data_IF_795436039392
#
_entry.id   IF_795436039392
#
_cell.length_a   1.000
_cell.length_b   1.000
_cell.length_c   1.000
_cell.angle_alpha   90.00
_cell.angle_beta   90.00
_cell.angle_gamma   90.00
#
_symmetry.space_group_name_H-M   'P 1'
#
loop_
_entity.id
_entity.type
_entity.pdbx_description
1 polymer ?
#
# COMPACT_ATOMS: atom_id res chain seq x y z
N UNK A 1 -7.72 20.77 4.13
CA UNK A 1 -7.54 20.21 2.94
C UNK A 1 -8.74 19.74 1.89
N UNK A 2 -9.69 21.01 2.01
CA UNK A 2 -11.13 20.65 1.67
C UNK A 2 -10.52 20.23 -0.52
N UNK A 3 -10.27 21.56 -0.98
CA UNK A 3 -10.01 21.36 -2.44
C UNK A 3 -8.98 20.99 -2.77
N UNK A 4 -8.31 19.45 -1.69
CA UNK A 4 -7.20 18.74 -2.17
C UNK A 4 -8.23 17.48 -1.97
N UNK A 5 -9.65 17.42 -1.20
CA UNK A 5 -10.12 16.47 -1.08
C UNK A 5 -11.13 15.79 -2.63
N UNK A 6 -11.23 14.54 -2.27
CA UNK A 6 -12.61 14.02 -3.68
C UNK A 6 -12.73 12.78 -2.30
N UNK A 7 -14.37 13.08 -1.66
CA UNK A 7 -15.01 11.70 -1.14
C UNK A 7 -15.51 10.90 -2.36
N UNK A 8 -16.08 9.48 -2.14
CA UNK A 8 -16.49 9.09 -3.08
C UNK A 8 -17.24 7.81 -2.64
N UNK A 9 -18.59 7.83 -3.16
CA UNK A 9 -19.46 7.06 -2.10
C UNK A 9 -20.46 6.09 -3.19
N UNK A 10 -20.82 4.40 -2.70
CA UNK A 10 -21.45 4.05 -4.08
C UNK A 10 -20.99 3.05 -4.83
N UNK A 11 -19.73 3.04 -4.60
CA UNK A 11 -18.32 1.99 -5.30
C UNK A 11 -18.53 0.78 -4.39
N UNK A 12 -18.19 -0.54 -5.19
CA UNK A 12 -18.73 -1.46 -4.53
C UNK A 12 -17.18 -2.55 -4.99
N UNK A 13 -16.77 -3.57 -3.84
CA UNK A 13 -16.04 -4.30 -4.45
C UNK A 13 -16.84 -5.64 -5.40
N UNK A 14 -15.75 -6.42 -6.00
CA UNK A 14 -16.05 -7.97 -7.09
C UNK A 14 -16.54 -8.20 -5.65
N UNK A 15 -17.99 -8.64 -5.69
CA UNK A 15 -18.30 -10.06 -5.12
C UNK A 15 -18.83 -10.95 -5.86
N UNK A 16 -19.20 -11.47 -7.39
CA UNK A 16 -19.50 -12.21 -7.90
C UNK A 16 -20.80 -13.52 -7.68
N UNK A 17 -21.42 -12.89 -6.92
CA UNK A 17 -22.76 -13.64 -6.62
C UNK A 17 -22.34 -13.83 -5.14
N UNK A 18 -20.82 -13.80 -4.72
CA UNK A 18 -20.39 -14.24 -3.00
C UNK A 18 -21.21 -12.99 -2.15
N UNK A 19 -22.03 -13.31 -1.19
CA UNK A 19 -22.34 -12.77 0.16
C UNK A 19 -21.54 -12.51 1.25
N UNK A 20 -21.77 -11.43 1.98
CA UNK A 20 -21.31 -11.23 3.07
C UNK A 20 -21.00 -12.29 4.44
N UNK A 21 -21.85 -13.17 3.99
CA UNK A 21 -22.08 -14.77 4.86
C UNK A 21 -21.11 -16.01 4.36
N UNK A 22 -20.34 -15.39 3.28
CA UNK A 22 -19.21 -16.60 2.30
C UNK A 22 -18.25 -16.27 2.98
N UNK A 23 -17.56 -17.66 3.50
CA UNK A 23 -16.50 -17.45 4.14
C UNK A 23 -15.18 -16.80 3.68
N UNK A 24 -15.11 -16.53 5.06
CA UNK A 24 -13.62 -15.78 4.71
C UNK A 24 -13.83 -14.14 4.22
N UNK A 25 -14.48 -13.91 5.08
CA UNK A 25 -14.79 -12.17 4.13
C UNK A 25 -13.95 -11.19 4.59
N UNK A 26 -12.65 -11.39 5.41
CA UNK A 26 -12.00 -10.53 5.67
C UNK A 26 -10.57 -10.29 4.91
N UNK A 27 -10.46 -11.19 4.32
CA UNK A 27 -9.04 -11.78 3.97
C UNK A 27 -9.64 -11.23 2.19
N UNK A 28 -10.72 -11.81 2.00
CA UNK A 28 -11.36 -11.63 0.47
C UNK A 28 -11.52 -10.37 0.51
N UNK A 29 -11.89 -9.06 1.31
CA UNK A 29 -12.09 -7.67 1.34
C UNK A 29 -11.25 -6.81 1.47
N UNK A 30 -9.81 -7.64 2.14
CA UNK A 30 -8.23 -6.75 2.17
C UNK A 30 -8.05 -6.74 0.53
N UNK A 31 -7.84 -8.82 -0.08
CA UNK A 31 -7.43 -8.83 -1.41
C UNK A 31 -8.02 -8.24 -2.33
N UNK A 32 -9.34 -7.95 -2.26
CA UNK A 32 -9.60 -7.54 -3.56
C UNK A 32 -9.82 -5.52 -3.77
N UNK A 33 -9.59 -5.39 -2.07
CA UNK A 33 -9.16 -3.88 -2.43
C UNK A 33 -8.23 -3.11 -3.32
N UNK A 34 -7.17 -4.06 -3.67
CA UNK A 34 -6.41 -3.21 -4.70
C UNK A 34 -6.28 -4.26 -5.96
N UNK A 35 -6.64 -5.78 -5.87
CA UNK A 35 -6.68 -6.76 -6.44
C UNK A 35 -8.08 -6.82 -7.38
N UNK A 36 -9.15 -6.37 -6.92
CA UNK A 36 -10.52 -6.52 -7.40
C UNK A 36 -10.98 -8.32 -8.00
N UNK A 37 -9.80 -9.01 -7.41
CA UNK A 37 -9.78 -10.78 -7.99
C UNK A 37 -10.27 -11.26 -6.66
N UNK A 38 -11.31 -12.34 -6.50
CA UNK A 38 -12.03 -13.18 -5.61
C UNK A 38 -10.46 -14.05 -5.25
N UNK A 39 -10.45 -13.86 -4.29
CA UNK A 39 -9.25 -15.20 -3.95
C UNK A 39 -9.53 -16.82 -3.56
N UNK A 40 -8.83 -17.58 -3.70
CA UNK A 40 -9.50 -18.79 -4.04
C UNK A 40 -9.30 -19.56 -2.55
N UNK A 41 -10.19 -20.28 -2.01
CA UNK A 41 -9.77 -20.68 -0.62
C UNK A 41 -8.60 -22.28 -1.01
N UNK A 42 -7.97 -23.08 0.36
CA UNK A 42 -7.43 -23.20 0.71
C UNK A 42 -7.72 -24.96 -0.32
N UNK A 43 -6.72 -25.71 -0.38
CA UNK A 43 -7.04 -27.16 -1.09
C UNK A 43 -7.26 -27.25 -2.39
N UNK A 44 -7.42 -26.25 -3.29
CA UNK A 44 -7.85 -26.21 -4.55
C UNK A 44 -6.57 -26.27 -5.68
N UNK A 45 -6.51 -27.45 -6.21
CA UNK A 45 -5.00 -27.78 -6.74
C UNK A 45 -3.71 -26.17 -7.27
N UNK A 46 -2.70 -27.13 -6.69
CA UNK A 46 -1.54 -25.99 -6.95
C UNK A 46 -0.88 -24.93 -5.90
N UNK A 47 0.03 -23.85 -6.42
CA UNK A 47 0.39 -23.07 -4.98
C UNK A 47 -1.04 -22.29 -4.20
N UNK A 48 -0.82 -22.68 -2.82
CA UNK A 48 -2.21 -22.55 -2.05
C UNK A 48 -2.84 -20.88 -1.83
N UNK A 49 -2.76 -20.21 -2.91
CA UNK A 49 -2.89 -19.07 -2.99
C UNK A 49 -2.83 -18.27 -4.13
N UNK A 50 -4.23 -17.71 -4.81
CA UNK A 50 -4.18 -17.26 -6.04
C UNK A 50 -5.44 -15.55 -5.50
N UNK A 51 -5.09 -14.72 -6.29
CA UNK A 51 -5.49 -13.40 -6.16
C UNK A 51 -5.00 -12.66 -7.71
N UNK A 52 -5.03 -11.44 -8.18
CA UNK A 52 -4.19 -10.50 -9.34
C UNK A 52 -3.44 -10.08 -9.05
N UNK A 53 -2.39 -9.14 -9.90
CA UNK A 53 -1.91 -8.27 -9.93
C UNK A 53 -2.41 -7.04 -9.24
N UNK A 54 -2.18 -6.44 -8.50
CA UNK A 54 -2.74 -5.50 -7.68
C UNK A 54 -2.59 -3.81 -8.56
N UNK A 55 -3.23 -2.52 -8.09
CA UNK A 55 -3.28 -1.40 -8.84
C UNK A 55 -2.09 -0.94 -8.78
N UNK A 56 -1.33 -0.78 -7.12
CA UNK A 56 0.44 -0.91 -7.04
C UNK A 56 1.10 -1.31 -7.31
N UNK A 57 0.95 -2.30 -8.25
CA UNK A 57 1.73 -2.95 -8.58
C UNK A 57 1.83 -3.07 -10.02
N UNK A 58 0.99 -2.93 -10.81
CA UNK A 58 0.73 -2.22 -11.95
C UNK A 58 1.47 -0.71 -12.36
N UNK A 59 1.55 0.41 -11.76
CA UNK A 59 2.10 1.56 -11.13
C UNK A 59 3.62 1.09 -10.95
N UNK A 60 3.78 0.22 -10.03
CA UNK A 60 5.26 0.31 -9.85
C UNK A 60 6.28 -0.74 -10.92
N UNK A 61 5.42 -0.96 -12.06
CA UNK A 61 6.18 -1.95 -13.48
C UNK A 61 6.10 -0.41 -14.30
N UNK A 62 6.38 0.87 -14.12
CA UNK A 62 6.18 1.39 -15.33
C UNK A 62 6.91 2.58 -14.40
N UNK A 63 6.24 3.48 -13.32
CA UNK A 63 7.02 4.16 -12.46
C UNK A 63 7.90 3.86 -11.57
N UNK A 64 7.85 2.48 -11.56
CA UNK A 64 9.40 2.41 -10.86
C UNK A 64 10.66 1.92 -11.63
N UNK A 65 10.60 2.51 -12.75
CA UNK A 65 11.75 2.39 -13.92
C UNK A 65 13.03 3.35 -13.55
N UNK A 66 12.16 4.56 -13.17
CA UNK A 66 13.28 5.65 -12.95
C UNK A 66 13.34 6.25 -11.47
N UNK A 67 12.97 4.95 -10.68
CA UNK A 67 13.38 5.04 -9.06
C UNK A 67 14.46 3.56 -8.55
N UNK A 68 14.52 4.16 -7.52
CA UNK A 68 15.71 2.87 -7.03
C UNK A 68 15.00 1.74 -6.71
N UNK A 69 13.67 1.81 -5.82
CA UNK A 69 12.56 1.17 -5.58
C UNK A 69 11.19 1.31 -6.32
N UNK A 70 10.83 0.02 -6.67
CA UNK A 70 9.77 0.27 -7.72
C UNK A 70 8.83 0.20 -7.01
N UNK A 71 8.60 0.28 -5.54
CA UNK A 71 7.54 0.05 -4.57
C UNK A 71 7.64 -0.46 -2.93
N UNK A 72 7.41 0.34 -2.66
CA UNK A 72 7.07 0.48 -0.92
C UNK A 72 5.68 -0.17 -0.49
N UNK A 73 5.98 -1.51 0.08
CA UNK A 73 5.21 -2.30 0.78
C UNK A 73 4.79 -1.64 2.91
N UNK A 74 4.44 -1.33 2.83
CA UNK A 74 3.78 -1.17 4.41
C UNK A 74 3.23 -1.42 5.29
N UNK A 75 2.91 -1.32 6.84
CA UNK A 75 1.95 -1.71 7.56
C UNK A 75 2.49 -1.05 9.02
N UNK A 76 0.89 -0.96 9.97
CA UNK A 76 1.54 -0.70 10.95
C UNK A 76 1.38 -1.72 11.73
N UNK A 77 1.02 -2.89 11.32
CA UNK A 77 0.57 -4.47 11.82
C UNK A 77 1.63 -5.45 11.59
N UNK A 78 2.63 -6.22 12.46
CA UNK A 78 3.20 -7.27 12.21
C UNK A 78 2.70 -8.08 12.06
N UNK A 79 3.16 -8.98 10.39
CA UNK A 79 2.52 -10.41 9.83
C UNK A 79 2.49 -11.50 10.58
N UNK A 80 3.47 -11.34 11.44
CA UNK A 80 3.91 -13.05 12.32
C UNK A 80 2.84 -12.78 13.70
N UNK A 81 2.37 -11.59 14.28
CA UNK A 81 1.72 -11.53 15.31
C UNK A 81 0.36 -11.46 14.90
N UNK A 82 -0.12 -12.61 14.84
CA UNK A 82 -1.24 -13.50 14.22
C UNK A 82 -2.02 -14.29 13.55
N UNK A 83 0.09 -15.23 13.38
CA UNK A 83 -0.56 -16.35 12.68
C UNK A 83 -1.77 -17.30 12.90
N UNK A 84 -2.31 -17.35 12.18
CA UNK A 84 -3.64 -18.51 12.12
C UNK A 84 -5.05 -17.82 12.94
N UNK A 85 -4.48 -16.49 13.35
CA UNK A 85 -5.84 -15.55 13.35
C UNK A 85 -6.28 -14.78 12.40
N UNK A 86 -6.46 -15.66 11.32
CA UNK A 86 -6.96 -15.58 10.10
C UNK A 86 -8.33 -16.17 9.23
N UNK A 87 -9.02 -15.68 8.31
CA UNK A 87 -10.16 -16.75 8.26
C UNK A 87 -9.96 -17.82 7.65
N UNK A 88 -10.76 -19.10 8.39
CA UNK A 88 -11.04 -20.17 8.33
C UNK A 88 -11.02 -20.75 6.78
N UNK A 89 -9.90 -21.54 5.83
CA UNK A 89 -9.84 -22.30 5.02
C UNK A 89 -9.54 -21.18 4.07
N UNK A 90 -8.88 -20.37 3.44
CA UNK A 90 -7.98 -19.03 3.17
C UNK A 90 -7.14 -19.22 4.01
N UNK A 91 -5.70 -18.73 2.58
CA UNK A 91 -4.53 -18.34 3.78
C UNK A 91 -4.66 -16.84 3.95
N UNK A 92 -3.67 -17.29 5.16
CA UNK A 92 -3.69 -15.56 5.46
C UNK A 92 -3.00 -14.52 5.58
N UNK A 93 -2.14 -15.01 4.51
CA UNK A 93 -1.94 -14.24 2.99
C UNK A 93 -2.48 -12.97 2.51
N UNK A 94 -3.80 -13.48 2.53
CA UNK A 94 -4.87 -12.42 2.11
C UNK A 94 -5.50 -11.72 3.10
N UNK A 95 -4.85 -11.69 4.26
CA UNK A 95 -5.50 -10.54 5.54
C UNK A 95 -4.25 -9.66 5.63
N UNK A 96 -3.03 -10.39 5.18
CA UNK A 96 -1.46 -10.06 5.93
C UNK A 96 -1.01 -8.86 4.53
N UNK A 97 -1.65 -8.98 3.52
CA UNK A 97 -1.10 -7.82 2.41
C UNK A 97 -2.11 -7.31 1.38
N UNK A 98 -2.38 -6.43 0.55
CA UNK A 98 -3.18 -5.84 -0.46
C UNK A 98 -2.66 -5.76 -1.51
N UNK A 99 -0.83 -5.97 -1.28
CA UNK A 99 -0.28 -6.31 -2.25
C UNK A 99 0.57 -7.24 -2.48
N UNK A 100 -0.07 -7.83 -4.88
CA UNK A 100 0.30 -8.28 -5.17
C UNK A 100 1.26 -8.43 -6.64
N UNK A 101 2.44 -8.62 -6.57
CA UNK A 101 3.53 -8.62 -8.12
C UNK A 101 2.66 -9.49 -9.09
N UNK A 102 1.84 -10.33 -8.74
CA UNK A 102 1.35 -11.04 -10.16
C UNK A 102 0.13 -11.63 -8.61
N UNK A 103 -0.51 -13.14 -9.91
CA UNK A 103 -1.62 -13.83 -9.66
C UNK A 103 -1.49 -14.53 -7.81
N UNK A 104 -0.30 -15.10 -7.97
CA UNK A 104 0.57 -15.69 -6.78
C UNK A 104 1.62 -15.56 -6.09
N UNK A 105 1.75 -13.99 -6.16
CA UNK A 105 3.23 -13.48 -5.79
C UNK A 105 2.49 -12.53 -4.69
N UNK A 106 2.38 -12.61 -3.80
CA UNK A 106 1.97 -10.75 -3.05
C UNK A 106 3.19 -11.15 -2.21
N UNK A 107 3.09 -9.61 -1.96
CA UNK A 107 4.44 -8.92 -1.03
C UNK A 107 4.43 -8.97 0.18
N UNK A 108 5.23 -8.73 1.04
CA UNK A 108 5.11 -8.47 2.37
C UNK A 108 5.44 -7.19 2.69
N UNK A 109 4.45 -7.05 3.90
CA UNK A 109 4.69 -5.39 4.23
C UNK A 109 5.60 -5.32 5.31
N UNK A 110 6.19 -4.16 5.25
CA UNK A 110 7.12 -4.07 6.23
C UNK A 110 6.18 -3.08 7.97
N UNK A 111 6.41 -3.56 8.51
CA UNK A 111 5.86 -2.71 9.95
C UNK A 111 6.69 -2.15 10.33
N UNK A 112 8.47 -2.28 10.78
CA UNK A 112 9.32 -1.98 11.62
C UNK A 112 10.18 -1.21 11.02
N UNK A 113 9.76 0.95 11.01
CA UNK A 113 10.54 1.84 10.77
C UNK A 113 11.95 1.73 10.75
N UNK A 114 12.62 0.82 11.63
CA UNK A 114 13.91 1.21 11.25
C UNK A 114 14.44 0.39 10.05
N UNK A 115 13.92 -1.01 10.09
CA UNK A 115 13.83 -1.87 8.75
C UNK A 115 13.20 -1.33 7.31
N UNK A 116 12.23 -0.48 7.22
CA UNK A 116 12.04 0.45 6.02
C UNK A 116 13.64 1.30 6.06
N UNK A 117 13.67 1.89 7.35
CA UNK A 117 14.78 3.29 6.85
C UNK A 117 15.90 2.49 6.51
N UNK A 118 16.35 1.00 6.60
CA UNK A 118 17.93 0.54 6.19
C UNK A 118 17.10 0.32 4.79
N UNK A 119 16.36 -0.12 4.45
CA UNK A 119 15.77 -0.31 3.04
C UNK A 119 15.81 0.73 2.28
N UNK A 120 15.73 2.28 2.57
CA UNK A 120 15.63 3.51 2.23
C UNK A 120 17.24 4.11 1.97
N UNK A 121 17.86 3.79 2.88
CA UNK A 121 18.61 4.54 3.18
C UNK A 121 19.96 3.69 3.27
N UNK A 122 19.92 2.52 3.78
CA UNK A 122 21.33 1.54 4.30
C UNK A 122 21.22 1.62 5.64
N UNK A 123 22.83 0.95 6.36
CA UNK A 123 22.69 0.45 7.93
C UNK A 123 23.32 2.15 7.99
N UNK A 124 23.55 2.96 7.29
CA UNK A 124 24.77 4.12 7.94
C UNK A 124 24.04 4.59 8.89
N UNK A 125 23.20 4.62 9.45
CA UNK A 125 22.38 5.36 11.37
C UNK A 125 21.96 6.68 10.67
N UNK A 126 21.87 7.48 9.62
CA UNK A 126 21.45 8.54 9.80
C UNK A 126 21.50 9.03 8.00
N UNK A 127 20.26 10.24 7.99
CA UNK A 127 20.15 10.55 6.40
C UNK A 127 21.42 11.75 6.19
N UNK A 128 22.22 11.96 7.36
CA UNK A 128 23.08 12.67 7.04
C UNK A 128 24.03 12.99 6.04
N UNK A 129 24.44 14.25 5.42
CA UNK A 129 25.14 14.05 3.84
C UNK A 129 26.26 13.18 4.18
N UNK A 130 26.97 13.23 5.02
CA UNK A 130 28.68 12.56 5.46
C UNK A 130 28.47 10.73 5.30
N UNK A 131 27.19 10.62 6.12
CA UNK A 131 26.98 9.59 6.31
C UNK A 131 26.61 8.48 5.06
N UNK A 132 25.62 9.42 4.46
CA UNK A 132 25.57 8.45 2.80
C UNK A 132 26.85 8.80 2.06
N UNK A 133 27.24 9.58 1.83
CA UNK A 133 28.80 9.69 1.04
C UNK A 133 29.29 8.59 1.71
N UNK A 134 29.87 8.12 2.50
CA UNK A 134 30.96 6.97 3.05
C UNK A 134 30.15 5.62 2.82
N UNK A 135 28.72 5.81 3.10
CA UNK A 135 27.97 4.14 2.34
C UNK A 135 28.23 3.74 0.74
N UNK A 136 27.79 5.44 0.20
CA UNK A 136 28.07 5.15 -1.22
C UNK A 136 29.20 4.52 -1.42
N UNK A 137 30.45 5.04 -0.98
CA UNK A 137 31.57 4.95 -1.80
C UNK A 137 32.20 3.41 -1.23
N UNK A 138 31.91 2.45 0.11
CA UNK A 138 31.30 1.67 0.29
C UNK A 138 30.76 0.65 -0.73
N UNK A 139 29.56 0.51 -1.22
CA UNK A 139 28.61 -0.03 -2.22
C UNK A 139 29.26 -0.28 -3.28
N UNK A 140 30.34 0.68 -3.57
CA UNK A 140 30.87 1.00 -5.05
C UNK A 140 32.06 -0.10 -4.51
N UNK A 141 32.72 0.01 -3.84
CA UNK A 141 34.16 -0.82 -3.69
C UNK A 141 33.70 -2.23 -3.50
N UNK A 142 32.28 -2.51 -3.12
CA UNK A 142 31.87 -4.17 -3.06
C UNK A 142 31.78 -4.57 -4.06
N UNK A 143 30.72 -3.49 -4.71
CA UNK A 143 30.29 -4.13 -6.23
C UNK A 143 31.49 -4.34 -7.10
N UNK A 144 32.30 -3.34 -7.18
CA UNK A 144 33.84 -3.24 -7.97
C UNK A 144 34.67 -4.91 -7.91
N UNK A 145 34.28 -5.10 -6.40
CA UNK A 145 35.26 -6.57 -6.75
C UNK A 145 34.12 -7.60 -6.48
N UNK A 146 32.95 -7.59 -6.30
CA UNK A 146 32.23 -8.85 -6.61
C UNK A 146 32.41 -9.02 -8.80
N UNK A 147 32.47 -7.64 -9.52
CA UNK A 147 32.34 -7.93 -10.77
C UNK A 147 33.67 -8.46 -11.09
N UNK A 148 34.70 -8.17 -10.71
CA UNK A 148 36.16 -8.76 -10.94
C UNK A 148 35.59 -10.44 -10.41
N UNK A 149 35.18 -11.00 -9.85
CA UNK A 149 35.26 -12.35 -8.99
C UNK A 149 34.34 -12.77 -9.67
N UNK A 150 33.05 -12.71 -10.13
CA UNK A 150 32.19 -12.86 -11.36
C UNK A 150 32.94 -13.17 -12.76
N UNK A 151 33.40 -12.06 -13.10
CA UNK A 151 34.12 -12.39 -14.84
C UNK A 151 35.27 -13.21 -14.35
N UNK A 152 36.08 -12.97 -13.36
CA UNK A 152 36.82 -14.58 -13.31
C UNK A 152 36.61 -15.96 -13.20
N UNK A 153 35.25 -16.10 -12.36
CA UNK A 153 34.30 -17.14 -12.56
C UNK A 153 33.76 -17.79 -13.53
N UNK A 154 33.37 -16.56 -14.99
CA UNK A 154 33.02 -16.73 -15.92
C UNK A 154 33.79 -17.70 -17.08
N UNK A 155 35.60 -17.54 -16.86
CA UNK A 155 36.10 -18.13 -17.21
C UNK A 155 36.63 -19.54 -17.26
N UNK A 156 35.94 -19.90 -15.93
CA UNK A 156 36.03 -21.27 -16.05
C UNK A 156 35.41 -22.04 -15.69
N UNK A 157 33.89 -21.88 -16.10
CA UNK A 157 32.35 -22.35 -15.96
C UNK A 157 32.33 -22.56 -17.05
N UNK A 158 31.92 -24.26 -17.63
CA UNK A 158 31.13 -24.92 -18.40
C UNK A 158 29.39 -24.38 -18.95
N UNK A 159 29.01 -25.06 -20.06
CA UNK A 159 27.45 -24.33 -20.36
C UNK A 159 26.21 -24.20 -20.04
N UNK A 160 26.38 -25.38 -18.80
CA UNK A 160 25.04 -25.10 -17.83
C UNK A 160 25.43 -24.62 -16.65
N UNK A 161 26.41 -24.34 -16.50
CA UNK A 161 26.34 -23.72 -15.34
C UNK A 161 26.83 -22.04 -15.50
N UNK A 162 26.78 -21.43 -16.88
CA UNK A 162 27.05 -20.02 -16.98
C UNK A 162 25.30 -19.84 -17.78
N UNK A 163 23.97 -20.65 -17.62
CA UNK A 163 22.89 -20.17 -17.45
C UNK A 163 22.67 -19.73 -15.92
N UNK A 164 23.43 -20.31 -14.86
CA UNK A 164 22.77 -19.53 -13.54
C UNK A 164 23.84 -18.67 -12.96
N UNK A 165 24.86 -18.84 -13.85
CA UNK A 165 25.59 -17.13 -13.93
C UNK A 165 24.98 -16.11 -14.53
N UNK A 166 24.31 -16.34 -15.80
CA UNK A 166 23.73 -15.00 -15.97
C UNK A 166 22.37 -14.74 -15.28
N UNK A 167 21.86 -15.46 -14.30
CA UNK A 167 20.49 -14.84 -13.41
C UNK A 167 21.28 -13.83 -12.36
N UNK A 168 22.52 -14.77 -11.77
CA UNK A 168 23.01 -13.48 -10.90
C UNK A 168 23.73 -12.25 -11.86
N UNK A 169 24.21 -12.51 -12.65
CA UNK A 169 24.85 -11.33 -13.52
C UNK A 169 23.90 -10.37 -13.62
N UNK A 170 22.51 -10.69 -14.16
CA UNK A 170 21.58 -10.05 -14.08
C UNK A 170 20.67 -9.17 -12.80
N UNK A 171 21.23 -9.99 -11.43
CA UNK A 171 20.63 -9.62 -10.36
C UNK A 171 21.92 -8.12 -10.11
N UNK A 172 23.28 -8.50 -10.47
CA UNK A 172 24.04 -7.73 -10.12
C UNK A 172 23.78 -6.41 -10.87
N UNK A 173 23.40 -6.62 -12.15
CA UNK A 173 23.10 -5.15 -12.94
C UNK A 173 22.56 -4.95 -12.67
N UNK A 174 20.98 -4.85 -11.81
CA UNK A 174 20.20 -4.09 -11.60
C UNK A 174 20.50 -3.60 -10.09
N UNK A 175 21.62 -4.20 -9.41
CA UNK A 175 22.10 -3.34 -8.29
C UNK A 175 23.03 -2.29 -8.82
N UNK A 176 23.73 -2.23 -10.20
CA UNK A 176 24.52 -1.22 -10.41
C UNK A 176 23.48 -0.12 -10.97
N UNK A 177 22.55 -0.17 -11.59
CA UNK A 177 21.65 0.66 -12.23
C UNK A 177 20.79 1.50 -10.74
N UNK A 178 20.55 0.42 -9.72
CA UNK A 178 20.50 1.23 -8.06
C UNK A 178 21.02 2.39 -7.82
N UNK A 179 22.48 2.01 -7.97
CA UNK A 179 23.69 2.50 -7.45
C UNK A 179 23.87 3.95 -8.55
N UNK A 180 23.73 4.18 -9.63
CA UNK A 180 23.38 4.76 -10.72
C UNK A 180 22.52 6.06 -10.78
N UNK A 181 21.57 5.53 -10.10
CA UNK A 181 20.09 6.39 -9.83
C UNK A 181 20.73 6.89 -8.82
N UNK A 182 21.19 6.25 -7.73
CA UNK A 182 21.31 7.00 -6.18
C UNK A 182 22.53 7.74 -6.54
N UNK A 183 23.57 7.78 -7.36
CA UNK A 183 24.13 8.79 -7.91
C UNK A 183 24.06 10.07 -8.49
N UNK A 184 22.79 10.16 -9.47
CA UNK A 184 22.32 10.85 -10.18
C UNK A 184 21.42 11.54 -8.66
N UNK A 185 21.01 11.35 -7.97
CA UNK A 185 20.02 11.52 -7.12
C UNK A 185 21.07 12.15 -6.12
N UNK A 186 22.12 12.21 -5.64
CA UNK A 186 23.42 12.43 -4.15
C UNK A 186 23.32 13.68 -4.18
N UNK A 187 22.96 14.69 -5.07
CA UNK A 187 22.84 16.00 -4.67
C UNK A 187 21.79 16.91 -3.65
N UNK A 188 20.30 16.17 -3.41
CA UNK A 188 19.34 16.14 -3.12
C UNK A 188 19.89 16.24 -2.06
N UNK A 189 19.17 17.53 -0.83
CA UNK A 189 19.33 17.87 0.47
C UNK A 189 17.96 17.11 1.21
N UNK A 190 18.11 16.57 2.01
CA UNK A 190 17.24 15.68 2.91
C UNK A 190 17.25 16.35 4.63
N UNK A 191 16.35 16.25 5.31
CA UNK A 191 16.02 16.21 6.45
C UNK A 191 17.21 15.56 6.89
N UNK A 192 18.01 16.00 8.45
CA UNK A 192 18.41 14.47 9.26
C UNK A 192 17.58 13.89 9.85
N UNK A 193 17.14 12.70 9.66
CA UNK A 193 16.52 11.89 10.61
C UNK A 193 17.60 10.93 10.89
N UNK A 194 17.93 10.24 12.12
CA UNK A 194 18.73 9.47 13.04
C UNK A 194 17.80 7.85 12.29
N UNK A 195 18.23 6.64 12.39
CA UNK A 195 18.38 5.69 12.60
C UNK A 195 17.04 5.39 13.43
N UNK A 196 16.20 5.03 13.32
CA UNK A 196 14.79 4.31 14.29
C UNK A 196 15.10 3.57 14.79
N UNK A 197 15.08 3.71 16.13
CA UNK A 197 15.21 2.27 17.63
C UNK A 197 14.15 1.03 16.90
N UNK A 198 13.37 1.15 16.31
CA UNK A 198 12.01 0.21 16.12
C UNK A 198 10.81 0.57 16.17
N UNK A 199 9.77 -0.08 16.41
CA UNK A 199 8.42 0.24 16.54
C UNK A 199 8.06 0.91 17.46
N UNK A 200 7.63 2.36 17.68
CA UNK A 200 7.59 2.89 18.88
C UNK A 200 6.28 2.47 19.65
N UNK A 201 5.76 2.52 20.80
CA UNK A 201 5.14 2.12 21.88
C UNK A 201 3.34 2.71 21.75
N UNK A 202 3.22 3.86 20.97
CA UNK A 202 1.61 4.08 20.69
C UNK A 202 1.36 4.13 18.83
N UNK A 203 0.08 4.00 18.65
CA UNK A 203 -0.05 3.84 17.49
C UNK A 203 0.49 5.31 16.81
N UNK A 204 -0.08 6.34 17.28
CA UNK A 204 0.23 7.44 16.49
C UNK A 204 1.47 7.87 16.39
N UNK A 205 2.40 7.84 17.09
CA UNK A 205 4.10 7.73 17.18
C UNK A 205 4.53 6.93 15.79
N UNK A 206 3.88 5.28 16.13
CA UNK A 206 4.46 4.46 15.11
C UNK A 206 3.56 5.33 13.18
N UNK A 207 2.47 5.50 13.21
CA UNK A 207 2.05 6.01 12.11
C UNK A 207 2.83 7.01 11.81
N UNK A 208 2.92 8.42 13.06
CA UNK A 208 3.91 9.48 12.70
C UNK A 208 5.18 9.49 11.73
N UNK A 209 5.93 8.57 12.68
CA UNK A 209 6.81 8.16 11.88
C UNK A 209 6.92 7.60 10.32
N UNK A 210 5.98 6.12 10.35
CA UNK A 210 6.23 5.72 9.21
C UNK A 210 6.07 6.94 8.46
N UNK A 211 4.51 7.49 8.00
CA UNK A 211 4.27 8.71 7.42
C UNK A 211 5.32 9.29 6.79
N UNK A 212 6.46 10.00 8.13
CA UNK A 212 7.80 10.46 7.68
C UNK A 212 8.78 10.11 6.85
N UNK A 213 8.67 8.70 6.80
CA UNK A 213 9.50 7.54 6.02
C UNK A 213 8.84 7.72 4.73
N UNK A 214 7.51 7.73 5.00
CA UNK A 214 7.48 7.59 3.57
C UNK A 214 7.39 9.13 2.57
N UNK A 215 7.23 10.33 3.72
CA UNK A 215 7.37 11.67 2.95
C UNK A 215 9.22 12.02 2.73
N UNK A 216 9.82 11.10 3.43
CA UNK A 216 11.59 11.27 2.98
C UNK A 216 11.80 10.24 2.19
N UNK A 217 11.12 8.90 1.18
CA UNK A 217 11.06 8.31 0.32
C UNK A 217 10.62 9.10 -0.97
N UNK A 218 9.56 9.57 -0.86
CA UNK A 218 9.46 10.86 -1.89
C UNK A 218 10.14 12.11 -2.01
N UNK A 219 10.79 12.49 -1.03
CA UNK A 219 11.70 13.68 -1.13
C UNK A 219 13.35 13.64 -1.38
N UNK A 220 13.59 11.79 -1.64
CA UNK A 220 14.64 11.77 -1.81
C UNK A 220 14.68 10.95 -3.23
N UNK A 221 13.34 10.67 -3.46
CA UNK A 221 13.15 10.07 -5.00
C UNK A 221 13.63 8.38 -5.28
N UNK A 222 13.33 7.77 -4.12
CA UNK A 222 13.56 6.27 -4.22
C UNK A 222 12.38 5.61 -4.17
N UNK A 223 11.48 5.99 -4.36
CA UNK A 223 10.19 4.94 -5.22
C UNK A 223 9.30 6.41 -5.26
N UNK A 224 8.55 5.66 -6.39
CA UNK A 224 6.79 6.62 -6.74
C UNK A 224 5.45 6.26 -6.20
N UNK A 225 6.23 4.57 -5.66
CA UNK A 225 4.35 4.06 -5.36
C UNK A 225 4.63 3.76 -4.04
N UNK A 226 3.73 3.97 -3.43
CA UNK A 226 4.08 3.15 -1.86
C UNK A 226 2.53 2.85 -1.29
N UNK A 227 2.20 1.61 -1.15
CA UNK A 227 1.00 1.12 0.14
C UNK A 227 1.27 1.21 1.39
N UNK A 228 0.34 0.95 1.65
CA UNK A 228 0.53 1.50 3.55
C UNK A 228 -1.17 1.01 3.92
N UNK A 229 -0.65 -0.38 4.77
CA UNK A 229 -1.92 -0.77 5.52
C UNK A 229 -1.88 -0.24 7.09
N UNK A 230 -2.88 0.35 7.04
CA UNK A 230 -2.85 1.24 8.75
C UNK A 230 -3.56 0.16 9.35
N UNK A 231 -4.11 -0.69 9.22
CA UNK A 231 -5.10 -1.64 9.79
C UNK A 231 -5.39 -3.18 9.34
N UNK A 232 -5.04 -3.77 10.02
CA UNK A 232 -5.73 -5.34 9.23
C UNK A 232 -7.04 -5.16 9.41
N UNK A 233 -8.05 -6.10 8.35
CA UNK A 233 -9.67 -5.89 8.68
C UNK A 233 -9.55 -6.82 9.77
N UNK A 234 -8.97 -7.53 10.49
CA UNK A 234 -9.16 -9.28 11.78
C UNK A 234 -7.50 -8.45 12.98
N UNK A 235 -8.01 -7.10 12.94
CA UNK A 235 -6.97 -6.24 13.71
C UNK A 235 -7.51 -6.23 15.55
N UNK A 236 -7.38 -6.80 16.64
CA UNK A 236 -7.23 -6.91 17.61
C UNK A 236 -6.64 -5.57 18.81
N UNK A 237 -6.25 -4.84 17.90
CA UNK A 237 -5.53 -3.24 18.58
C UNK A 237 -6.75 -3.20 19.20
N UNK A 238 -6.22 -2.64 20.42
CA UNK A 238 -7.09 -1.66 21.64
C UNK A 238 -6.36 -0.22 21.34
N UNK A 239 -6.83 1.19 21.99
CA UNK A 239 -6.49 2.09 21.44
C UNK A 239 -6.49 2.98 23.05
N UNK A 240 -6.05 2.75 24.07
CA UNK A 240 -6.33 2.84 25.27
C UNK A 240 -5.89 4.64 25.78
N UNK A 241 -5.39 5.28 24.68
CA UNK A 241 -4.75 6.35 24.60
C UNK A 241 -6.15 7.30 24.27
N UNK A 242 -6.86 6.91 23.56
CA UNK A 242 -8.07 7.62 23.35
C UNK A 242 -9.24 7.43 23.79
N UNK A 243 -9.20 6.75 24.68
CA UNK A 243 -10.29 6.11 25.91
C UNK A 243 -11.42 4.79 25.11
N UNK A 244 -10.36 4.01 23.99
CA UNK A 244 -10.74 2.77 23.30
C UNK A 244 -9.98 1.75 23.52
N UNK A 245 -10.22 1.23 24.93
CA UNK A 245 -9.84 -0.10 25.21
C UNK A 245 -10.07 -1.49 24.77
N UNK A 246 -11.54 -1.61 24.38
CA UNK A 246 -11.84 -2.74 23.33
C UNK A 246 -10.79 -2.96 22.20
N UNK A 247 -10.78 -4.15 21.51
CA UNK A 247 -10.36 -4.94 19.85
C UNK A 247 -11.45 -4.17 19.19
N UNK A 248 -10.10 -3.64 17.85
CA UNK A 248 -10.80 -2.68 17.36
C UNK A 248 -11.99 -3.90 16.13
N UNK A 249 -11.68 -5.11 16.44
CA UNK A 249 -12.37 -6.24 15.01
C UNK A 249 -13.39 -6.21 15.81
N UNK A 250 -12.94 -6.97 17.30
CA UNK A 250 -14.42 -7.24 18.04
C UNK A 250 -15.58 -6.13 18.41
N UNK A 251 -15.12 -5.06 18.00
CA UNK A 251 -16.21 -3.59 18.40
C UNK A 251 -16.64 -3.60 17.53
N UNK A 252 -16.09 -3.93 16.09
CA UNK A 252 -17.16 -3.76 14.93
C UNK A 252 -18.32 -4.83 14.75
N UNK A 253 -18.52 -5.93 15.23
CA UNK A 253 -19.49 -6.87 15.37
C UNK A 253 -20.50 -6.92 16.84
N UNK A 254 -20.25 -5.63 17.41
CA UNK A 254 -20.72 -5.85 19.21
C UNK A 254 -22.36 -4.95 18.70
N UNK A 255 -21.90 -3.63 17.54
CA UNK A 255 -23.29 -2.83 17.93
C UNK A 255 -23.92 -2.25 18.90
N UNK A 256 -23.01 -2.08 19.99
CA UNK A 256 -24.17 -1.19 20.82
C UNK A 256 -23.59 0.32 21.34
N UNK A 257 -24.60 1.09 21.61
CA UNK A 257 -23.71 2.36 21.65
C UNK A 257 -22.49 2.53 22.34
N UNK A 258 -22.12 1.74 23.46
CA UNK A 258 -20.71 1.77 23.96
C UNK A 258 -19.57 1.35 23.00
N UNK A 259 -19.46 0.55 21.86
CA UNK A 259 -19.09 -0.28 21.18
C UNK A 259 -18.99 1.04 19.80
N UNK A 260 -19.94 2.09 19.21
CA UNK A 260 -20.17 2.59 18.37
C UNK A 260 -19.66 3.84 18.85
N UNK A 261 -19.46 4.21 19.88
CA UNK A 261 -18.92 5.64 20.44
C UNK A 261 -17.21 5.02 20.33
N UNK A 262 -16.54 4.24 20.98
CA UNK A 262 -15.20 3.33 20.64
C UNK A 262 -14.85 3.65 19.17
N UNK A 263 -15.41 2.52 18.32
CA UNK A 263 -15.49 2.76 16.79
C UNK A 263 -15.33 4.37 15.82
N UNK A 264 -16.36 5.47 16.85
CA UNK A 264 -15.37 6.65 16.57
C UNK A 264 -14.51 7.34 16.83
N UNK A 265 -14.33 6.98 17.66
CA UNK A 265 -12.99 7.71 18.40
C UNK A 265 -11.69 6.79 17.50
N UNK A 266 -11.79 5.75 17.02
CA UNK A 266 -10.68 5.17 16.42
C UNK A 266 -10.31 5.76 15.14
N UNK A 267 -12.09 5.59 14.64
CA UNK A 267 -11.72 6.12 12.76
C UNK A 267 -11.17 7.54 12.90
N UNK A 268 -11.78 8.52 13.98
CA UNK A 268 -11.29 9.66 14.12
C UNK A 268 -9.92 9.96 14.39
N UNK A 269 -8.92 9.11 15.19
CA UNK A 269 -7.83 8.58 15.47
C UNK A 269 -7.03 8.17 14.07
N UNK A 270 -7.40 7.39 13.07
CA UNK A 270 -6.64 7.11 11.90
C UNK A 270 -6.90 8.30 11.10
N UNK A 271 -8.03 8.86 11.25
CA UNK A 271 -8.10 10.31 10.35
C UNK A 271 -7.12 11.16 11.03
N UNK A 272 -7.23 11.73 12.05
CA UNK A 272 -5.70 12.91 12.24
C UNK A 272 -4.38 12.23 12.04
N UNK A 273 -4.36 11.07 12.19
CA UNK A 273 -3.14 10.63 11.42
C UNK A 273 -2.72 10.84 9.99
N UNK A 274 -4.19 10.42 9.22
CA UNK A 274 -3.97 10.50 7.85
C UNK A 274 -3.39 12.26 7.59
N UNK A 275 -4.48 12.84 8.32
CA UNK A 275 -4.71 14.60 7.97
C UNK A 275 -2.58 15.13 8.22
N UNK A 276 -2.06 14.48 9.07
CA UNK A 276 -1.28 14.21 9.79
C UNK A 276 -0.07 14.30 8.42
N UNK A 277 -0.15 12.98 8.04
CA UNK A 277 0.51 12.69 6.32
C UNK A 277 0.47 13.92 5.49
N UNK A 278 -0.72 14.28 5.11
CA UNK A 278 -1.50 15.19 4.40
C UNK A 278 -0.40 16.94 4.72
N UNK A 279 -0.60 17.23 6.04
CA UNK A 279 0.45 18.28 6.34
C UNK A 279 1.81 18.26 6.02
N UNK A 280 2.46 17.10 6.12
CA UNK A 280 3.58 16.78 6.37
C UNK A 280 3.74 16.71 5.08
N UNK A 281 3.31 16.42 3.92
CA UNK A 281 3.33 16.34 2.45
C UNK A 281 3.45 17.77 2.10
N UNK A 282 2.39 18.72 2.64
CA UNK A 282 2.12 19.93 2.12
C UNK A 282 3.09 20.56 2.37
N UNK A 283 4.24 20.37 3.98
CA UNK A 283 4.84 21.11 3.84
C UNK A 283 6.36 21.29 3.58
N UNK A 284 5.92 20.01 2.06
CA UNK A 284 7.69 19.42 1.76
C UNK A 284 7.26 20.04 0.54
N UNK A 285 8.75 20.89 -0.04
CA UNK A 285 8.26 21.27 -1.29
C UNK A 285 8.86 19.89 -2.64
N UNK A 286 8.37 20.39 -3.63
CA UNK A 286 8.93 19.20 -4.52
C UNK A 286 8.47 20.28 -6.02
N UNK A 287 9.54 20.70 -6.75
CA UNK A 287 9.57 21.42 -8.01
C UNK A 287 8.78 22.65 -7.56
N UNK A 288 7.93 22.62 -8.68
CA UNK A 288 6.78 23.75 -8.79
C UNK A 288 5.75 23.79 -7.93
N UNK A 289 5.85 23.42 -6.56
CA UNK A 289 4.52 23.03 -5.70
C UNK A 289 5.25 22.09 -4.12
N UNK A 290 4.42 21.50 -3.35
CA UNK A 290 4.70 20.85 -2.68
C UNK A 290 4.30 18.82 -3.47
N UNK A 291 5.33 18.40 -1.95
CA UNK A 291 4.91 16.80 -2.40
C UNK A 291 3.02 16.24 -2.36
N UNK A 292 2.30 17.25 -2.05
CA UNK A 292 1.09 17.16 -1.84
C UNK A 292 0.27 17.69 -3.49
N UNK A 293 0.93 18.43 -4.38
CA UNK A 293 0.47 18.92 -4.99
C UNK A 293 0.74 17.88 -6.21
N UNK A 294 1.67 16.95 -5.99
CA UNK A 294 2.52 16.27 -6.99
C UNK A 294 1.81 14.54 -6.70
N UNK A 295 1.44 14.01 -5.32
CA UNK A 295 0.90 13.04 -5.95
C UNK A 295 -0.86 12.86 -5.74
N UNK A 296 -1.17 11.72 -5.75
CA UNK A 296 -2.63 11.05 -5.89
C UNK A 296 -2.30 10.01 -4.31
N UNK A 297 -3.59 10.12 -3.71
CA UNK A 297 -3.33 9.19 -3.11
C UNK A 297 -4.80 8.53 -2.66
N UNK A 298 -4.92 7.24 -2.75
CA UNK A 298 -6.14 6.87 -2.71
C UNK A 298 -6.34 6.01 -0.81
N UNK A 299 -7.10 6.91 -0.30
CA UNK A 299 -7.13 6.33 0.91
C UNK A 299 -8.67 5.57 1.33
N UNK A 300 -8.90 4.55 2.56
CA UNK A 300 -10.32 3.68 2.20
C UNK A 300 -9.82 2.45 2.80
N UNK A 301 -11.03 2.22 2.80
CA UNK A 301 -11.05 0.59 3.64
C UNK A 301 -12.13 -0.33 2.55
N UNK A 302 -11.75 -2.14 2.41
CA UNK A 302 -12.30 -2.88 2.00
C UNK A 302 -13.37 -3.52 2.15
N UNK A 303 -14.12 -2.63 3.63
CA UNK A 303 -15.50 -3.11 3.94
C UNK A 303 -16.18 -1.50 4.23
N UNK A 304 -17.59 -1.39 4.08
CA UNK A 304 -18.23 -0.46 5.03
C UNK A 304 -19.07 -0.72 6.19
N UNK A 305 -18.98 -1.62 6.72
CA UNK A 305 -19.32 -1.49 7.98
C UNK A 305 -19.05 -3.09 8.47
N UNK A 306 -19.20 -3.39 10.12
CA UNK A 306 -19.01 -4.63 10.80
C UNK A 306 -19.93 -5.42 10.18
N UNK A 307 -21.00 -5.34 9.48
CA UNK A 307 -22.03 -6.40 8.91
C UNK A 307 -20.57 -7.25 7.82
N UNK A 308 -19.49 -6.46 7.31
CA UNK A 308 -19.17 -7.19 6.28
C UNK A 308 -19.53 -6.47 4.93
N UNK A 309 -20.14 -5.52 4.84
CA UNK A 309 -20.55 -4.66 3.30
C UNK A 309 -19.58 -4.74 2.58
N UNK A 310 -19.61 -5.13 1.35
CA UNK A 310 -18.49 -4.83 0.21
C UNK A 310 -18.83 -3.95 -0.54
N UNK A 311 -20.26 -3.10 -0.43
CA UNK A 311 -20.74 -2.05 -1.24
C UNK A 311 -20.87 -1.11 -0.70
N UNK A 312 -20.80 0.80 -1.27
CA UNK A 312 -20.74 2.03 -0.35
C UNK A 312 -19.35 1.70 0.26
N UNK A 313 -18.02 1.42 -0.47
CA UNK A 313 -16.97 1.72 0.39
C UNK A 313 -16.42 2.91 1.27
N UNK A 314 -15.70 3.27 2.05
CA UNK A 314 -15.55 4.56 2.32
C UNK A 314 -13.87 5.04 2.16
N UNK A 315 -14.11 6.20 0.61
CA UNK A 315 -13.26 5.82 -0.25
C UNK A 315 -12.95 7.28 -0.37
N UNK A 316 -11.65 7.99 -0.47
CA UNK A 316 -11.15 9.10 -0.53
C UNK A 316 -10.07 9.31 -1.29
N UNK A 317 -9.87 10.02 -2.07
CA UNK A 317 -8.63 10.67 -3.18
C UNK A 317 -8.24 11.74 -2.61
N UNK A 318 -7.24 12.46 -2.12
CA UNK A 318 -6.43 12.94 -1.74
C UNK A 318 -5.03 13.82 -2.55
N UNK A 319 -5.00 14.80 -2.44
CA UNK A 319 -3.60 15.58 -3.25
C UNK A 319 -4.24 15.82 -4.77
N UNK A 320 -2.97 16.70 -5.55
CA UNK A 320 -3.22 17.58 -6.57
C UNK A 320 -3.11 16.25 -7.90
N UNK A 321 -2.03 15.23 -7.79
CA UNK A 321 -1.96 14.55 -8.88
C UNK A 321 -1.50 15.05 -10.11
N UNK A 322 -0.44 16.17 -9.77
CA UNK A 322 -0.49 17.20 -10.61
C UNK A 322 -1.46 17.68 -11.81
N UNK A 323 -2.39 17.80 -11.41
CA UNK A 323 -3.68 19.10 -11.48
C UNK A 323 -4.29 17.84 -11.93
N UNK A 324 -4.12 16.26 -12.05
CA UNK A 324 -5.30 15.68 -12.47
C UNK A 324 -6.59 15.54 -11.63
N UNK A 325 -6.21 16.08 -10.31
CA UNK A 325 -7.26 15.75 -9.39
C UNK A 325 -8.06 17.47 -9.08
N UNK A 326 -9.73 17.47 -9.10
CA UNK A 326 -10.19 18.80 -8.77
C UNK A 326 -10.66 18.20 -7.14
N UNK A 327 -10.10 18.49 -6.08
CA UNK A 327 -10.85 18.44 -4.82
C UNK A 327 -12.17 19.23 -4.89
N UNK A 328 -12.76 19.23 -3.23
CA UNK A 328 -13.58 20.15 -2.84
C UNK A 328 -15.21 19.63 -3.53
N UNK A 329 -15.12 18.07 -3.54
CA UNK A 329 -16.18 17.25 -3.81
C UNK A 329 -16.28 16.29 -3.32
N UNK A 330 -17.67 15.76 -3.13
CA UNK A 330 -18.21 14.61 -2.75
C UNK A 330 -19.00 13.56 -3.95
N UNK A 331 -18.30 12.63 -5.09
CA UNK A 331 -18.98 11.94 -6.35
C UNK A 331 -19.41 10.74 -5.32
N UNK A 332 -20.59 10.50 -5.94
CA UNK A 332 -21.66 9.35 -5.35
C UNK A 332 -22.08 8.55 -6.35
N UNK A 333 -21.63 7.40 -6.91
CA UNK A 333 -21.87 6.69 -8.10
C UNK A 333 -23.01 5.52 -7.63
N UNK A 334 -24.08 5.24 -8.13
CA UNK A 334 -25.18 4.41 -8.50
C UNK A 334 -26.29 5.06 -7.54
N UNK A 335 -27.07 4.06 -8.53
CA UNK A 335 -28.65 4.40 -7.29
C UNK A 335 -28.09 4.64 -6.57
N UNK A 336 -28.71 5.38 -5.27
CA UNK A 336 -28.25 5.23 -3.68
C UNK A 336 -29.17 6.60 -3.12
N UNK A 337 -30.56 6.34 -3.45
CA UNK A 337 -31.40 7.27 -3.47
C UNK A 337 -32.63 6.57 -2.66
N UNK A 338 -32.21 5.39 -1.84
CA UNK A 338 -32.85 4.39 -1.30
C UNK A 338 -32.09 5.16 0.39
N UNK A 339 -32.93 5.89 1.34
CA UNK A 339 -32.99 6.64 2.33
C UNK A 339 -32.57 5.23 3.61
N UNK A 340 -32.24 4.01 2.66
CA UNK A 340 -31.88 3.11 3.88
C UNK A 340 -30.78 2.15 3.11
N UNK A 341 -29.45 2.65 3.78
CA UNK A 341 -28.15 2.02 3.52
C UNK A 341 -28.03 0.61 4.20
N UNK A 342 -29.06 0.77 5.32
CA UNK A 342 -29.46 -0.81 6.12
C UNK A 342 -29.61 -1.87 5.93
N UNK A 343 -30.54 -1.76 4.26
CA UNK A 343 -31.31 -3.41 4.02
C UNK A 343 -29.89 -3.88 3.24
N UNK A 344 -29.68 -5.45 4.15
CA UNK A 344 -29.19 -6.11 3.70
C UNK A 344 -29.68 -7.36 2.80
N UNK A 345 -30.98 -7.14 2.56
CA UNK A 345 -31.90 -7.47 1.26
C UNK A 345 -31.55 -7.32 -0.06
N UNK A 346 -30.40 -6.15 -0.59
CA UNK A 346 -30.05 -5.92 -2.32
C UNK A 346 -28.63 -7.44 -2.14
N UNK A 347 -29.40 -8.90 -2.29
CA UNK A 347 -27.90 -9.53 -3.00
C UNK A 347 -27.36 -8.28 -4.19
N UNK A 348 -25.77 -8.41 -4.09
CA UNK A 348 -24.85 -8.67 -4.85
C UNK A 348 -24.94 -8.44 -6.78
N UNK A 349 -26.17 -8.12 -7.20
CA UNK A 349 -25.81 -8.79 -8.26
C UNK A 349 -25.84 -7.47 -9.58
N UNK A 350 -27.24 -6.31 -9.01
CA UNK A 350 -27.52 -5.79 -10.38
C UNK A 350 -27.45 -4.05 -9.89
N UNK A 351 -26.48 -3.10 -10.62
CA UNK A 351 -26.64 -1.75 -10.68
C UNK A 351 -25.44 -0.95 -9.39
N UNK A 352 -24.69 -1.58 -9.01
CA UNK A 352 -23.74 -1.47 -8.04
C UNK A 352 -22.57 -0.67 -8.65
N UNK A 353 -21.70 0.27 -8.72
CA UNK A 353 -20.49 0.65 -9.67
C UNK A 353 -19.36 0.09 -8.97
N UNK A 354 -18.86 -0.68 -10.16
CA UNK A 354 -17.47 -1.28 -9.57
C UNK A 354 -16.13 -0.72 -8.95
N UNK A 355 -15.51 -0.98 -7.85
CA UNK A 355 -14.63 -0.31 -7.50
C UNK A 355 -13.39 -0.36 -8.45
N UNK A 356 -13.30 -1.10 -9.52
CA UNK A 356 -12.63 -1.43 -10.48
C UNK A 356 -12.51 -0.19 -11.45
N UNK A 357 -13.39 0.57 -11.30
CA UNK A 357 -13.57 1.89 -12.32
C UNK A 357 -13.06 2.73 -12.09
N UNK A 358 -12.78 2.82 -10.49
CA UNK A 358 -11.75 4.08 -9.57
C UNK A 358 -10.34 3.30 -9.90
N UNK A 359 -10.15 2.18 -9.96
CA UNK A 359 -8.58 1.68 -10.16
C UNK A 359 -8.05 1.79 -11.78
N UNK A 360 -9.02 1.91 -12.69
CA UNK A 360 -8.99 2.02 -14.07
C UNK A 360 -8.38 3.93 -14.17
N UNK A 361 -9.62 4.41 -13.65
CA UNK A 361 -9.38 5.78 -13.81
C UNK A 361 -8.55 6.30 -13.03
N UNK A 362 -7.60 6.01 -11.65
CA UNK A 362 -6.43 6.50 -11.20
C UNK A 362 -5.01 5.80 -12.09
N UNK A 363 -5.15 4.61 -12.63
CA UNK A 363 -4.37 4.25 -13.95
C UNK A 363 -4.27 4.77 -14.68
N UNK A 364 -5.33 5.76 -15.16
CA UNK A 364 -5.24 6.72 -16.45
C UNK A 364 -4.66 8.05 -16.08
N UNK A 365 -4.96 8.77 -14.51
CA UNK A 365 -4.13 9.65 -14.19
C UNK A 365 -2.85 9.60 -14.06
N UNK A 366 -2.69 8.85 -13.39
CA UNK A 366 -1.27 8.21 -13.87
C UNK A 366 0.04 7.62 -14.85
N UNK A 367 -0.77 8.00 -15.90
CA UNK A 367 -0.26 7.62 -17.55
C UNK A 367 -0.57 6.58 -17.53
N UNK A 368 -0.89 5.50 -17.22
CA UNK A 368 -0.92 3.98 -17.75
C UNK A 368 -2.73 3.74 -17.94
N UNK A 369 -2.54 3.68 -19.98
CA UNK A 369 -3.63 3.45 -20.14
C UNK A 369 -3.89 2.08 -20.46
N UNK A 370 -5.28 1.39 -20.01
CA UNK A 370 -5.69 0.10 -19.93
C UNK A 370 -6.96 0.17 -20.77
N UNK A 371 -7.40 -1.06 -21.24
CA UNK A 371 -9.05 -1.11 -21.82
C UNK A 371 -10.45 -1.57 -20.77
N UNK A 372 -9.69 -2.11 -19.34
CA UNK A 372 -10.28 -2.62 -18.33
C UNK A 372 -9.08 -3.26 -17.30
N UNK A 373 -9.78 -3.38 -16.25
CA UNK A 373 -8.91 -3.85 -15.44
C UNK A 373 -10.13 -4.54 -14.53
N UNK A 374 -9.56 -5.99 -13.82
CA UNK A 374 -10.82 -6.75 -12.61
C UNK A 374 -12.09 -6.77 -13.51
N UNK A 375 -13.08 -6.40 -12.82
CA UNK A 375 -14.85 -6.13 -12.67
C UNK A 375 -15.14 -5.17 -13.27
N UNK A 376 -13.71 -3.87 -13.85
CA UNK A 376 -14.47 -2.35 -14.52
C UNK A 376 -15.12 -2.20 -15.58
N UNK A 377 -16.23 -1.80 -15.72
CA UNK A 377 -17.20 -1.79 -16.90
C UNK A 377 -17.13 -0.28 -17.36
N UNK A 378 -15.75 0.95 -16.75
CA UNK A 378 -15.55 1.96 -17.50
C UNK A 378 -15.08 3.24 -16.34
N UNK A 379 -14.53 3.90 -16.85
CA UNK A 379 -13.73 5.17 -16.15
C UNK A 379 -15.00 6.17 -15.32
N UNK A 380 -14.50 6.56 -13.99
CA UNK A 380 -15.33 7.57 -13.58
C UNK A 380 -15.01 8.85 -14.15
N UNK A 381 -15.81 9.89 -13.76
CA UNK A 381 -15.74 11.85 -14.07
C UNK A 381 -15.36 11.92 -13.10
N UNK A 382 -13.82 11.57 -12.67
CA UNK A 382 -13.03 12.21 -11.66
C UNK A 382 -12.71 13.47 -11.73
#
# INVERSE_FOLDING_TARGET
>A
FRDRLVVLSGLSQNTNGLTARSGAVHGRCATKFLTGAIPRPFGQEGNDFLADVSVDQLLARELGRDTQLGSLELSLESGDKGAGTCDGGYSCTYSHTITWRGPTTPLPMEHDPRVVFERLFGDGGSTDPAARRARRASNRSLLDSVREKVSDLRRGLGPSDAGKLDEYVDAVRDVERRIQTAEAQSNRELPVMDQPAGVPATFAEHARLMFDLQVLAYQSDLTRVITFMVGREFSSRTYPEIGAPGGHHPLSHEHSAASLEQLVKINVHHAEQFAYYLDRLQATPDGDGSLLDHVLLYYGAGMAEGDHQPWNLPLVLAGGGTGQLAGGRHLRFGDTNDADASSASRGSGQGATPLANLHLTVLEKLGIRLDGIHDSTGRLEL
#
